data_IF_179759653656
#
_entry.id   IF_179759653656
#
_cell.length_a   1.000
_cell.length_b   1.000
_cell.length_c   1.000
_cell.angle_alpha   90.00
_cell.angle_beta   90.00
_cell.angle_gamma   90.00
#
_symmetry.space_group_name_H-M   'P 1'
#
loop_
_entity.id
_entity.type
_entity.pdbx_description
1 polymer ?
#
# COMPACT_ATOMS: atom_id res chain seq x y z
N UNK A 1 38.49 32.58 -22.21
CA UNK A 1 37.19 33.33 -22.75
C UNK A 1 35.66 32.18 -23.15
N UNK A 2 34.84 32.29 -22.58
CA UNK A 2 33.23 31.93 -22.44
C UNK A 2 33.01 30.23 -22.06
N UNK A 3 32.69 30.25 -20.52
CA UNK A 3 31.38 29.51 -20.67
C UNK A 3 30.45 29.33 -21.43
N UNK A 4 29.93 28.04 -21.26
CA UNK A 4 28.29 28.18 -21.43
C UNK A 4 27.24 26.99 -20.16
N UNK A 5 27.10 27.76 -19.62
CA UNK A 5 26.24 26.77 -18.51
C UNK A 5 24.92 26.27 -19.14
N UNK A 6 24.50 25.34 -19.76
CA UNK A 6 23.23 24.92 -20.29
C UNK A 6 22.41 24.38 -18.93
N UNK A 7 21.46 25.70 -18.63
CA UNK A 7 20.45 25.26 -17.72
C UNK A 7 19.61 24.74 -18.00
N UNK A 8 18.77 23.10 -18.34
CA UNK A 8 18.09 22.89 -18.53
C UNK A 8 16.98 23.16 -17.74
N UNK A 9 16.12 24.16 -17.38
CA UNK A 9 14.53 23.59 -17.28
C UNK A 9 13.86 22.83 -17.43
N UNK A 10 13.60 21.74 -16.82
CA UNK A 10 12.53 20.63 -16.70
C UNK A 10 11.46 21.45 -16.44
N UNK A 11 10.21 21.39 -17.35
CA UNK A 11 9.15 21.84 -16.66
C UNK A 11 8.59 20.41 -15.58
N UNK A 12 8.07 21.31 -14.65
CA UNK A 12 7.90 20.56 -13.21
C UNK A 12 6.37 20.32 -13.64
N UNK A 13 6.22 18.80 -14.16
CA UNK A 13 4.90 18.42 -14.53
C UNK A 13 4.29 18.19 -13.34
N UNK A 14 3.21 19.55 -12.80
CA UNK A 14 1.97 19.45 -11.29
C UNK A 14 1.30 18.05 -11.87
N UNK A 15 1.82 16.81 -11.33
CA UNK A 15 0.67 16.10 -10.69
C UNK A 15 -0.08 16.87 -10.32
N UNK A 16 -1.34 17.26 -11.16
CA UNK A 16 -2.67 17.23 -10.85
C UNK A 16 -2.94 16.31 -9.99
N UNK A 17 -3.50 16.46 -8.53
CA UNK A 17 -4.48 15.63 -8.20
C UNK A 17 -5.54 15.40 -8.56
N UNK A 18 -5.30 13.62 -9.34
CA UNK A 18 -6.56 13.06 -10.18
C UNK A 18 -7.69 12.81 -9.32
N UNK A 19 -8.79 14.04 -9.68
CA UNK A 19 -9.85 13.83 -8.85
C UNK A 19 -10.37 12.47 -8.97
N UNK A 20 -10.45 11.77 -7.86
CA UNK A 20 -10.86 10.30 -7.77
C UNK A 20 -12.40 10.64 -7.52
N UNK A 21 -12.81 9.95 -8.98
CA UNK A 21 -13.88 9.84 -10.18
C UNK A 21 -14.87 8.28 -8.81
N UNK A 22 -15.95 9.58 -8.10
CA UNK A 22 -16.81 8.53 -6.82
C UNK A 22 -17.36 8.12 -8.31
N UNK A 23 -17.35 6.56 -8.81
CA UNK A 23 -18.03 5.70 -9.56
C UNK A 23 -19.33 5.97 -8.58
N UNK A 24 -20.51 5.90 -8.84
CA UNK A 24 -21.95 5.40 -8.73
C UNK A 24 -21.88 4.45 -8.77
N UNK A 25 -22.41 3.34 -7.31
CA UNK A 25 -22.66 2.34 -7.07
C UNK A 25 -24.19 2.06 -7.77
N UNK A 26 -24.85 2.99 -8.25
CA UNK A 26 -26.12 2.54 -8.72
C UNK A 26 -26.61 1.47 -9.25
N UNK A 27 -26.49 0.46 -8.88
CA UNK A 27 -26.73 -1.15 -8.64
C UNK A 27 -26.75 -2.09 -7.88
N UNK A 28 -27.72 -1.83 -7.10
CA UNK A 28 -28.00 -2.77 -5.57
C UNK A 28 -27.37 -3.00 -4.66
N UNK A 29 -26.50 -2.60 -4.41
CA UNK A 29 -25.64 -2.38 -3.11
C UNK A 29 -25.21 -1.27 -2.31
N UNK A 30 -26.18 -0.82 -1.19
CA UNK A 30 -25.41 0.75 -0.93
C UNK A 30 -24.21 0.05 -0.06
N UNK A 31 -23.22 0.66 -0.58
CA UNK A 31 -22.11 -0.05 0.10
C UNK A 31 -21.99 0.43 1.40
N UNK A 32 -22.19 1.72 2.41
CA UNK A 32 -22.10 2.45 3.23
C UNK A 32 -22.87 1.78 4.22
N UNK A 33 -24.12 1.61 3.80
CA UNK A 33 -25.30 0.73 4.64
C UNK A 33 -24.70 -0.80 5.09
N UNK A 34 -24.16 -1.24 3.97
CA UNK A 34 -23.56 -2.99 4.10
C UNK A 34 -22.79 -3.03 4.82
N UNK A 35 -21.61 -2.11 4.99
CA UNK A 35 -20.55 -1.48 6.19
C UNK A 35 -20.91 -1.41 7.30
N UNK A 36 -21.68 -0.22 7.65
CA UNK A 36 -22.40 0.17 8.89
C UNK A 36 -23.38 -1.53 9.07
N UNK A 37 -24.24 -2.06 8.94
CA UNK A 37 -24.70 -3.61 9.19
C UNK A 37 -23.77 -4.27 9.69
N UNK A 38 -21.79 -4.41 9.11
CA UNK A 38 -21.13 -5.35 9.88
C UNK A 38 -20.56 -4.33 10.82
N UNK A 39 -20.25 -3.57 10.82
CA UNK A 39 -19.74 -2.47 12.20
C UNK A 39 -20.56 -2.63 13.41
N UNK A 40 -21.92 -2.76 13.10
CA UNK A 40 -22.91 -2.80 14.00
C UNK A 40 -23.25 -4.63 14.78
N UNK A 41 -22.42 -5.46 13.74
CA UNK A 41 -22.47 -7.05 13.99
C UNK A 41 -21.16 -7.17 14.93
N UNK A 42 -19.95 -6.34 14.38
CA UNK A 42 -18.47 -6.67 15.03
C UNK A 42 -18.46 -5.70 16.24
N UNK A 43 -19.23 -4.61 16.59
CA UNK A 43 -18.65 -3.90 17.62
C UNK A 43 -17.69 -3.14 17.25
N UNK A 44 -17.86 -2.53 16.05
CA UNK A 44 -15.96 -2.70 15.79
C UNK A 44 -15.83 -1.73 14.59
N UNK A 45 -15.27 -1.23 13.61
CA UNK A 45 -15.02 -0.57 12.62
C UNK A 45 -14.18 -1.03 11.24
N UNK A 46 -14.99 -0.59 9.99
CA UNK A 46 -14.63 -0.73 8.54
C UNK A 46 -13.97 0.27 8.35
N UNK A 47 -12.68 -0.08 7.37
CA UNK A 47 -12.15 0.73 6.47
C UNK A 47 -11.97 0.07 5.17
N UNK A 48 -12.63 0.62 3.90
CA UNK A 48 -12.61 -0.27 2.91
C UNK A 48 -12.03 0.93 1.41
N UNK A 49 -11.45 0.22 1.23
CA UNK A 49 -10.88 0.68 -0.27
C UNK A 49 -11.04 -0.06 -1.23
N UNK A 50 -12.07 0.13 -2.65
CA UNK A 50 -11.90 -0.87 -3.36
C UNK A 50 -11.65 0.38 -5.05
N UNK A 51 -10.65 -0.40 -5.55
CA UNK A 51 -10.24 0.35 -7.05
C UNK A 51 -10.04 -0.44 -8.31
N UNK A 52 -10.64 -0.44 -9.15
CA UNK A 52 -10.38 -1.43 -10.22
C UNK A 52 -10.37 -0.30 -11.45
N UNK A 53 -8.66 -0.61 -11.73
CA UNK A 53 -8.17 0.64 -12.73
C UNK A 53 -8.65 0.28 -13.99
N UNK A 54 -9.53 -1.03 -14.49
CA UNK A 54 -9.63 -1.38 -16.09
C UNK A 54 -11.60 -0.55 -16.11
N UNK A 55 -12.59 -0.63 -15.06
CA UNK A 55 -13.32 -0.13 -14.98
C UNK A 55 -13.38 1.47 -14.56
N UNK A 56 -12.34 1.76 -13.85
CA UNK A 56 -12.56 3.30 -12.97
C UNK A 56 -13.57 3.38 -11.99
N UNK A 57 -14.19 2.07 -11.83
CA UNK A 57 -14.52 2.24 -10.33
C UNK A 57 -13.90 2.18 -9.07
N UNK A 58 -14.12 2.89 -8.55
CA UNK A 58 -13.84 3.68 -7.20
C UNK A 58 -14.60 3.69 -5.92
N UNK A 59 -14.38 3.16 -4.95
CA UNK A 59 -15.29 3.20 -3.58
C UNK A 59 -14.28 3.08 -2.59
N UNK A 60 -14.47 4.62 -1.60
CA UNK A 60 -13.12 4.68 -0.34
C UNK A 60 -13.69 5.28 0.55
N UNK A 61 -15.00 3.82 1.43
CA UNK A 61 -15.43 4.30 2.56
C UNK A 61 -14.38 4.45 3.94
N UNK A 62 -14.60 5.33 4.82
CA UNK A 62 -13.35 5.83 5.25
C UNK A 62 -11.54 5.45 4.76
N UNK A 63 -11.33 6.12 3.85
CA UNK A 63 -9.91 5.45 2.82
C UNK A 63 -9.34 6.09 3.69
N UNK A 64 -9.41 7.78 4.28
CA UNK A 64 -8.12 8.73 4.83
C UNK A 64 -8.43 8.00 6.05
N UNK A 65 -8.78 7.16 7.11
CA UNK A 65 -8.83 7.04 8.29
C UNK A 65 -7.65 6.26 8.77
N UNK A 66 -7.37 6.37 9.89
CA UNK A 66 -6.49 5.29 10.40
C UNK A 66 -6.81 4.01 10.60
N UNK A 67 -5.75 2.93 10.52
CA UNK A 67 -5.98 1.49 10.91
C UNK A 67 -4.57 1.06 11.10
N UNK A 68 -4.62 0.36 12.20
CA UNK A 68 -3.48 -0.86 12.55
C UNK A 68 -3.25 -1.76 11.31
N UNK A 69 -2.19 -1.39 10.56
CA UNK A 69 -1.19 -2.56 9.47
C UNK A 69 -1.19 -3.72 9.85
N UNK A 70 -0.97 -4.13 11.01
CA UNK A 70 -0.44 -5.67 11.71
C UNK A 70 0.72 -5.97 11.08
N UNK A 71 0.45 -7.10 10.17
CA UNK A 71 1.08 -7.66 9.04
C UNK A 71 0.68 -7.48 7.57
N UNK A 72 0.31 -6.44 7.36
CA UNK A 72 0.15 -6.06 6.03
C UNK A 72 1.18 -4.90 5.29
N UNK A 73 2.03 -4.23 6.28
CA UNK A 73 2.82 -3.73 5.92
C UNK A 73 4.23 -4.07 5.34
N UNK A 74 3.94 -5.43 5.41
CA UNK A 74 5.24 -6.51 4.89
C UNK A 74 5.24 -6.44 3.14
N UNK A 75 4.03 -5.97 2.95
CA UNK A 75 3.82 -5.43 1.07
C UNK A 75 4.99 -4.38 0.95
N UNK A 76 5.14 -3.57 1.71
CA UNK A 76 5.87 -2.35 1.57
C UNK A 76 7.44 -2.52 2.13
N UNK A 77 7.34 -3.72 3.45
CA UNK A 77 9.31 -3.59 3.72
C UNK A 77 9.63 -4.75 2.42
N UNK A 78 9.14 -5.56 1.86
CA UNK A 78 9.43 -6.56 0.64
C UNK A 78 10.14 -6.04 -0.53
N UNK A 79 9.21 -4.88 -1.01
CA UNK A 79 9.50 -4.22 -1.99
C UNK A 79 10.66 -3.22 -2.05
N UNK A 80 10.88 -2.99 -0.60
CA UNK A 80 12.11 -1.97 -0.18
C UNK A 80 13.25 -2.73 0.11
N UNK A 81 13.04 -4.01 0.47
CA UNK A 81 14.22 -5.24 -0.06
C UNK A 81 14.96 -5.61 -1.49
N UNK A 82 13.74 -5.90 -2.19
CA UNK A 82 14.16 -5.85 -3.35
C UNK A 82 14.53 -4.62 -4.65
N UNK A 83 14.17 -3.22 -3.71
CA UNK A 83 14.71 -2.34 -4.55
C UNK A 83 16.29 -2.36 -4.17
N UNK A 84 16.75 -2.28 -2.92
CA UNK A 84 17.88 -2.66 -2.64
C UNK A 84 19.07 -4.16 -3.38
N UNK A 85 18.33 -4.88 -3.61
CA UNK A 85 18.68 -5.23 -4.23
C UNK A 85 18.99 -4.73 -6.29
N UNK A 86 17.90 -4.23 -6.56
CA UNK A 86 18.16 -3.82 -7.87
C UNK A 86 19.51 -2.50 -8.02
N UNK A 87 19.75 -1.89 -6.61
CA UNK A 87 20.93 -1.47 -6.42
C UNK A 87 21.79 -2.07 -6.24
N UNK A 88 21.82 -2.93 -5.91
CA UNK A 88 23.59 -3.98 -5.92
C UNK A 88 23.82 -4.06 -4.09
N UNK A 89 23.04 -3.51 -3.53
CA UNK A 89 23.30 -2.93 -1.90
C UNK A 89 22.43 -4.24 -1.10
N UNK A 90 21.91 -5.50 -1.76
CA UNK A 90 22.28 -6.40 -1.37
C UNK A 90 21.40 -8.25 -2.06
N UNK A 91 21.83 -8.93 -2.00
CA UNK A 91 21.57 -10.14 -2.63
C UNK A 91 20.49 -10.90 -2.07
N UNK A 92 19.88 -11.59 -2.92
CA UNK A 92 18.89 -12.25 -2.59
C UNK A 92 19.01 -13.93 -1.91
N UNK A 93 20.51 -14.38 -2.21
CA UNK A 93 21.28 -15.71 -1.34
C UNK A 93 21.67 -14.88 0.06
N UNK A 94 21.93 -13.86 0.27
CA UNK A 94 22.52 -13.45 1.53
C UNK A 94 21.81 -14.59 2.69
N UNK A 95 22.08 -15.07 3.34
CA UNK A 95 21.68 -15.66 4.40
C UNK A 95 21.60 -14.74 5.54
N UNK A 96 20.69 -14.99 6.15
CA UNK A 96 20.70 -14.11 7.65
C UNK A 96 20.27 -15.22 8.74
N UNK A 97 21.49 -15.45 9.67
CA UNK A 97 21.29 -16.01 11.23
C UNK A 97 20.59 -15.51 11.68
N UNK A 98 18.93 -16.39 11.84
CA UNK A 98 18.37 -16.18 12.96
C UNK A 98 18.57 -16.60 14.53
N UNK A 99 18.98 -16.44 15.80
CA UNK A 99 19.15 -17.18 16.43
C UNK A 99 17.71 -17.68 16.98
N UNK A 100 17.53 -18.59 18.10
CA UNK A 100 16.44 -19.29 18.27
C UNK A 100 15.56 -18.51 19.29
N UNK A 101 16.05 -17.68 20.18
CA UNK A 101 15.36 -17.24 20.79
C UNK A 101 14.59 -15.63 20.14
N UNK A 102 15.05 -15.50 18.50
CA UNK A 102 14.34 -14.37 17.90
C UNK A 102 12.96 -15.07 17.32
N UNK A 103 12.80 -16.24 17.21
CA UNK A 103 11.24 -17.05 16.82
C UNK A 103 10.22 -17.01 17.81
N UNK A 104 9.71 -16.10 16.72
CA UNK A 104 8.32 -15.61 17.07
C UNK A 104 7.29 -16.74 17.41
N UNK A 105 6.37 -16.67 18.36
CA UNK A 105 5.40 -17.72 18.30
C UNK A 105 4.73 -17.89 16.82
N UNK A 106 4.14 -17.51 16.27
CA UNK A 106 3.91 -16.97 14.84
C UNK A 106 4.90 -17.02 13.58
N UNK A 107 5.91 -18.10 13.59
CA UNK A 107 7.05 -18.53 12.32
C UNK A 107 7.24 -19.76 12.44
N UNK A 108 6.47 -20.50 11.51
CA UNK A 108 6.14 -21.71 11.39
C UNK A 108 7.56 -22.43 10.32
N UNK A 109 7.87 -21.76 9.33
CA UNK A 109 9.35 -21.69 8.46
C UNK A 109 10.40 -21.93 9.49
N UNK A 110 10.36 -21.49 10.63
CA UNK A 110 11.70 -21.71 11.44
C UNK A 110 11.64 -22.72 13.01
N UNK A 111 10.87 -23.65 12.86
CA UNK A 111 10.43 -24.18 13.74
C UNK A 111 11.29 -25.94 13.09
N UNK A 112 12.47 -25.90 13.04
CA UNK A 112 13.41 -26.92 13.06
C UNK A 112 14.88 -26.77 13.64
#
# INVERSE_FOLDING_TARGET
SSAAVLAGTLPARSLAAAKTQHVDLKKNIDLEKALAAIEDKIDGRLGVDVSDPVTGVNAAPRGDERFPMCSTYKLLAVPAVLHRVDEGEEMLSHEIAVPRDAILSYAARHRE
#
